data_IF_113419105980
#
_entry.id   IF_113419105980
#
_cell.length_a   1.000
_cell.length_b   1.000
_cell.length_c   1.000
_cell.angle_alpha   90.00
_cell.angle_beta   90.00
_cell.angle_gamma   90.00
#
_symmetry.space_group_name_H-M   'P 1'
#
loop_
_entity.id
_entity.type
_entity.pdbx_description
1 polymer ?
#
# COMPACT_ATOMS: atom_id res chain seq x y z
N UNK A 1 -0.97 -4.36 0.30
CA UNK A 1 -1.94 -4.81 1.43
C UNK A 1 -2.55 -3.14 1.40
N UNK A 2 -4.04 -2.83 1.36
CA UNK A 2 -4.57 -1.72 1.61
C UNK A 2 -5.86 -1.64 2.71
N UNK A 3 -5.54 -0.52 3.26
CA UNK A 3 -6.50 -0.29 4.58
C UNK A 3 -7.35 0.69 4.26
N UNK A 4 -8.69 0.59 4.54
CA UNK A 4 -9.45 1.68 4.81
C UNK A 4 -9.27 2.75 5.93
N UNK A 5 -8.91 4.41 5.68
CA UNK A 5 -9.15 4.88 6.60
C UNK A 5 -10.30 5.61 7.44
N UNK A 6 -10.47 6.14 8.70
CA UNK A 6 -11.79 6.71 9.19
C UNK A 6 -11.97 7.38 8.24
N UNK A 7 -11.21 8.87 7.57
CA UNK A 7 -11.31 9.46 6.83
C UNK A 7 -12.17 9.29 5.21
N UNK A 8 -12.47 8.04 4.88
CA UNK A 8 -12.70 6.82 3.61
C UNK A 8 -11.82 7.50 2.36
N UNK A 9 -10.41 7.59 3.37
CA UNK A 9 -9.50 7.60 2.15
C UNK A 9 -8.52 6.09 2.72
N UNK A 10 -7.74 5.79 1.10
CA UNK A 10 -7.06 4.18 1.51
C UNK A 10 -5.91 4.49 1.46
N UNK A 11 -5.30 3.55 2.43
CA UNK A 11 -4.10 3.92 2.65
C UNK A 11 -2.91 2.30 2.59
N UNK A 12 -2.18 2.44 1.62
CA UNK A 12 -1.44 1.54 0.48
C UNK A 12 -0.08 1.04 1.48
N UNK A 13 -0.15 -0.32 2.05
CA UNK A 13 1.02 -0.97 2.67
C UNK A 13 1.98 -1.90 2.27
N UNK A 14 3.14 -2.07 2.63
CA UNK A 14 3.79 -3.05 1.76
C UNK A 14 3.81 -4.41 2.44
N UNK A 15 3.88 -5.48 2.24
CA UNK A 15 3.47 -6.85 2.30
C UNK A 15 4.45 -6.93 3.57
N UNK A 16 5.72 -6.74 3.35
CA UNK A 16 6.78 -7.01 4.29
C UNK A 16 6.63 -5.64 5.55
N UNK A 17 7.11 -6.30 6.45
CA UNK A 17 7.25 -5.25 7.76
C UNK A 17 8.85 -5.10 7.76
N UNK A 18 9.16 -4.04 8.11
CA UNK A 18 10.37 -3.33 8.48
C UNK A 18 11.22 -4.02 9.32
N UNK A 19 12.42 -4.59 9.21
CA UNK A 19 12.53 -5.56 10.49
C UNK A 19 13.40 -4.78 11.78
N UNK A 20 13.41 -3.32 11.09
CA UNK A 20 13.98 -1.60 12.09
C UNK A 20 13.06 -1.67 13.02
N UNK A 21 11.76 -1.50 12.52
CA UNK A 21 10.73 -0.69 13.10
C UNK A 21 9.68 -2.01 13.76
N UNK A 22 9.21 -2.80 12.94
CA UNK A 22 8.05 -3.86 12.94
C UNK A 22 7.09 -3.52 12.18
N UNK A 23 7.32 -2.21 11.60
CA UNK A 23 5.90 -1.90 10.82
C UNK A 23 5.75 -2.17 9.30
N UNK A 24 4.91 -2.01 8.97
CA UNK A 24 4.92 -1.89 7.33
C UNK A 24 4.85 -0.83 6.95
N UNK A 25 5.71 -0.92 5.36
CA UNK A 25 5.72 0.79 5.16
C UNK A 25 4.72 1.53 4.23
N UNK A 26 4.76 2.43 4.42
CA UNK A 26 3.65 3.53 4.39
C UNK A 26 3.73 3.67 2.07
N UNK A 27 3.07 3.24 1.04
CA UNK A 27 3.50 3.40 -0.05
C UNK A 27 2.83 4.54 -0.43
N UNK A 28 1.97 5.36 -0.22
CA UNK A 28 1.44 5.93 -0.28
C UNK A 28 -0.70 6.12 0.16
N UNK A 29 -1.48 6.92 -0.30
CA UNK A 29 -2.77 7.30 0.33
C UNK A 29 -3.25 7.41 -1.00
N UNK A 30 -4.73 6.77 -1.39
CA UNK A 30 -5.00 7.26 -2.00
C UNK A 30 -7.03 7.41 -2.28
N UNK A 31 -7.47 8.04 -2.95
CA UNK A 31 -8.79 8.88 -2.65
C UNK A 31 -9.84 7.61 -2.66
N UNK A 32 -9.33 6.47 -3.53
CA UNK A 32 -10.78 5.18 -4.03
C UNK A 32 -9.57 4.18 -4.06
N UNK A 33 -10.37 3.04 -3.51
CA UNK A 33 -9.86 1.75 -3.53
C UNK A 33 -9.01 0.94 -4.95
N UNK A 34 -10.21 1.27 -5.76
CA UNK A 34 -9.42 1.11 -7.10
C UNK A 34 -7.97 1.96 -7.33
N UNK A 35 -7.77 3.88 -7.22
CA UNK A 35 -6.27 3.80 -7.29
C UNK A 35 -5.37 3.25 -6.35
N UNK A 36 -5.84 3.12 -5.39
CA UNK A 36 -4.98 1.92 -4.37
C UNK A 36 -4.52 0.53 -5.05
N UNK A 37 -5.67 -0.23 -5.68
CA UNK A 37 -5.34 -1.25 -6.68
C UNK A 37 -4.33 -1.41 -7.79
N UNK A 38 -3.88 -0.65 -7.92
CA UNK A 38 -3.45 0.14 -9.24
C UNK A 38 -2.50 0.12 -9.10
N UNK A 39 -1.80 1.41 -8.33
CA UNK A 39 -0.76 1.00 -7.46
C UNK A 39 0.12 0.23 -6.96
N UNK A 40 -0.52 -1.03 -6.48
CA UNK A 40 -0.15 -1.68 -5.70
C UNK A 40 -0.03 -2.89 -7.17
N UNK A 41 -0.58 -2.93 -8.01
CA UNK A 41 -0.27 -3.82 -8.96
C UNK A 41 0.95 -3.25 -9.75
N UNK A 42 1.49 -2.10 -10.33
CA UNK A 42 2.38 -1.19 -10.37
C UNK A 42 3.32 -1.78 -9.56
N UNK A 43 3.59 -1.91 -8.62
CA UNK A 43 4.92 -2.26 -7.42
C UNK A 43 5.20 -3.55 -7.63
N UNK A 44 4.47 -4.42 -7.91
CA UNK A 44 3.85 -6.02 -7.84
C UNK A 44 4.90 -6.29 -9.48
N UNK A 45 4.32 -5.44 -10.48
CA UNK A 45 4.92 -5.66 -11.72
C UNK A 45 6.33 -5.49 -11.77
N UNK A 46 6.87 -4.39 -11.23
CA UNK A 46 8.04 -4.16 -11.11
C UNK A 46 8.87 -4.85 -10.06
N UNK A 47 8.34 -5.31 -9.02
CA UNK A 47 9.28 -6.46 -8.36
C UNK A 47 9.42 -7.81 -8.77
N UNK A 48 8.93 -8.07 -9.68
CA UNK A 48 8.97 -9.22 -10.41
C UNK A 48 9.90 -9.48 -11.79
N UNK A 49 10.26 -8.43 -11.54
CA UNK A 49 11.36 -7.94 -12.72
C UNK A 49 12.81 -8.06 -12.14
#
# INVERSE_FOLDING_TARGET
MIRKLPSGEYRLYSRRKDPRTGRRRNLGTFATRQAALKHERAIQFFKRH
#
